data_IF_206654860614
#
_entry.id   IF_206654860614
#
_cell.length_a   1.000
_cell.length_b   1.000
_cell.length_c   1.000
_cell.angle_alpha   90.00
_cell.angle_beta   90.00
_cell.angle_gamma   90.00
#
_symmetry.space_group_name_H-M   'P 1'
#
loop_
_entity.id
_entity.type
_entity.pdbx_description
1 polymer ?
#
# COMPACT_ATOMS: atom_id res chain seq x y z
N UNK A 1 5.99 8.40 15.07
CA UNK A 1 6.41 7.81 15.93
C UNK A 1 8.09 7.54 15.32
N UNK A 2 9.28 7.47 16.01
CA UNK A 2 10.62 7.08 15.26
C UNK A 2 10.74 5.98 15.13
N UNK A 3 11.73 5.98 13.90
CA UNK A 3 11.71 4.66 13.57
C UNK A 3 12.27 4.03 11.93
N UNK A 4 11.51 5.12 11.49
CA UNK A 4 11.83 4.74 9.60
C UNK A 4 13.02 5.35 9.11
N UNK A 5 13.00 4.79 8.37
CA UNK A 5 13.93 5.83 7.04
C UNK A 5 13.27 6.46 6.20
N UNK A 6 12.11 5.92 5.56
CA UNK A 6 11.46 6.56 4.32
C UNK A 6 10.18 7.24 4.92
N UNK A 7 9.81 8.13 4.32
CA UNK A 7 8.47 8.62 4.38
C UNK A 7 7.09 7.65 3.82
N UNK A 8 5.97 7.80 4.28
CA UNK A 8 5.03 7.68 3.61
C UNK A 8 4.40 8.10 2.63
N UNK A 9 5.41 7.66 1.28
CA UNK A 9 5.38 8.66 -0.20
C UNK A 9 3.44 8.98 -0.55
N UNK A 10 2.78 8.02 -0.59
CA UNK A 10 1.31 8.00 -0.98
C UNK A 10 0.19 9.07 -0.10
N UNK A 11 0.87 8.96 1.70
CA UNK A 11 -0.05 9.24 2.56
C UNK A 11 0.50 11.15 2.60
N UNK A 12 1.60 11.52 1.68
CA UNK A 12 1.84 12.42 1.53
C UNK A 12 1.33 13.45 1.16
N UNK A 13 0.25 13.12 -0.03
CA UNK A 13 -0.61 13.93 -0.76
C UNK A 13 -1.86 14.34 -0.43
N UNK A 14 -2.18 13.55 1.12
CA UNK A 14 -3.54 13.86 1.92
C UNK A 14 -3.16 14.87 2.93
N UNK A 15 -3.57 15.93 2.57
CA UNK A 15 -3.13 17.54 3.30
C UNK A 15 -4.33 17.52 4.49
N UNK A 16 -4.40 17.83 5.58
CA UNK A 16 -5.00 17.82 6.57
C UNK A 16 -6.18 18.28 6.25
N UNK A 17 -6.75 19.56 5.07
CA UNK A 17 -7.81 20.43 4.77
C UNK A 17 -8.27 19.27 3.45
N UNK A 18 -7.32 18.28 2.90
CA UNK A 18 -8.20 17.41 2.36
C UNK A 18 -9.38 16.15 3.06
N UNK A 19 -8.25 15.72 3.92
CA UNK A 19 -8.74 15.04 4.80
C UNK A 19 -9.98 15.61 5.49
N UNK A 20 -9.90 16.52 5.80
CA UNK A 20 -10.78 16.93 6.37
C UNK A 20 -12.65 17.52 5.13
N UNK A 21 -12.18 17.70 4.56
CA UNK A 21 -13.00 17.41 3.23
C UNK A 21 -13.70 16.55 3.21
N UNK A 22 -12.89 15.77 3.05
CA UNK A 22 -13.30 13.83 3.07
C UNK A 22 -14.24 13.49 3.84
N UNK A 23 -13.69 13.72 4.94
CA UNK A 23 -14.37 13.37 6.63
C UNK A 23 -15.84 13.91 6.24
N UNK A 24 -16.11 15.40 5.88
CA UNK A 24 -17.54 15.95 5.80
C UNK A 24 -18.40 15.27 4.72
N UNK A 25 -17.64 14.18 3.87
CA UNK A 25 -18.45 13.78 2.94
C UNK A 25 -18.57 12.31 3.60
N UNK A 26 -18.22 11.46 4.43
CA UNK A 26 -18.11 10.51 4.75
C UNK A 26 -17.55 9.53 4.94
N UNK A 27 -15.95 9.94 4.63
CA UNK A 27 -15.20 9.10 4.40
C UNK A 27 -13.94 8.78 5.52
N UNK A 28 -13.50 8.06 6.02
CA UNK A 28 -13.01 7.89 7.63
C UNK A 28 -11.72 7.60 7.37
N UNK A 29 -11.28 7.87 8.17
CA UNK A 29 -9.43 7.72 8.08
C UNK A 29 -9.25 6.65 8.99
N UNK A 30 -7.91 5.65 8.71
CA UNK A 30 -7.65 4.80 10.00
C UNK A 30 -6.17 5.02 9.71
N UNK A 31 -5.33 4.82 10.81
CA UNK A 31 -3.91 4.65 10.23
C UNK A 31 -3.35 3.47 11.05
N UNK A 32 -2.31 2.98 10.22
CA UNK A 32 -1.05 2.16 10.86
C UNK A 32 -0.04 2.48 11.27
N UNK A 33 1.15 2.03 12.27
CA UNK A 33 2.67 2.40 11.97
C UNK A 33 3.23 0.83 11.44
N UNK A 34 4.54 1.53 10.92
CA UNK A 34 5.10 0.75 9.74
C UNK A 34 6.59 1.50 9.97
N UNK A 35 7.88 0.97 10.13
CA UNK A 35 9.35 1.42 10.44
C UNK A 35 9.96 0.87 9.12
N UNK A 36 9.71 1.82 7.91
CA UNK A 36 10.27 0.87 6.66
C UNK A 36 11.86 1.67 6.94
N UNK A 37 12.53 0.64 6.47
CA UNK A 37 14.21 0.56 6.28
C UNK A 37 14.48 1.07 5.00
N UNK A 38 15.72 0.62 4.14
CA UNK A 38 16.86 0.90 2.89
C UNK A 38 16.21 0.01 2.23
N UNK A 39 15.72 -1.81 2.91
CA UNK A 39 14.79 -2.82 2.26
C UNK A 39 14.81 -2.42 0.54
N UNK A 40 13.33 -1.91 0.82
CA UNK A 40 12.42 -1.37 -0.23
C UNK A 40 13.16 -0.72 -1.09
N UNK A 41 14.45 -0.26 -1.31
CA UNK A 41 14.89 0.92 -2.29
C UNK A 41 16.32 -0.64 -2.87
N UNK A 42 15.93 -1.53 -2.24
CA UNK A 42 16.55 -2.33 -3.29
C UNK A 42 15.99 -3.22 -4.48
N UNK A 43 17.25 -3.40 -5.43
CA UNK A 43 16.20 -3.68 -6.79
C UNK A 43 15.90 -5.27 -6.56
N UNK A 44 15.39 -5.81 -7.17
CA UNK A 44 15.08 -7.40 -7.18
C UNK A 44 15.95 -8.19 -8.28
N UNK A 45 17.41 -8.87 -7.64
CA UNK A 45 18.28 -9.15 -8.42
C UNK A 45 18.11 -10.59 -8.06
N UNK A 46 16.46 -11.12 -8.71
CA UNK A 46 16.49 -12.59 -8.73
C UNK A 46 15.87 -12.57 -10.02
N UNK A 47 15.77 -13.93 -10.69
CA UNK A 47 15.41 -14.51 -11.76
C UNK A 47 13.51 -15.21 -11.42
N UNK A 48 13.78 -15.70 -10.55
CA UNK A 48 12.64 -16.01 -9.74
C UNK A 48 12.52 -15.84 -8.17
N UNK A 49 10.93 -14.56 -8.87
CA UNK A 49 11.38 -14.18 -7.62
C UNK A 49 10.44 -14.91 -6.05
N UNK A 50 10.36 -16.21 -6.11
CA UNK A 50 9.87 -16.77 -4.63
C UNK A 50 11.50 -16.57 -3.72
N UNK A 51 12.39 -16.67 -4.53
CA UNK A 51 13.70 -16.50 -4.21
C UNK A 51 13.88 -14.94 -3.44
N UNK A 52 13.46 -14.07 -3.91
CA UNK A 52 13.94 -12.61 -3.19
C UNK A 52 13.19 -12.85 -1.77
N UNK A 53 14.30 -11.95 -1.05
CA UNK A 53 14.26 -11.51 0.45
C UNK A 53 13.65 -10.48 0.83
N UNK A 54 12.57 -10.15 1.36
CA UNK A 54 12.41 -8.13 1.64
C UNK A 54 13.05 -8.86 3.84
N UNK A 55 13.61 -7.40 3.47
CA UNK A 55 14.37 -7.08 4.65
C UNK A 55 12.73 -7.13 5.37
N UNK A 56 12.87 -7.58 7.10
CA UNK A 56 11.91 -7.73 8.47
C UNK A 56 11.74 -6.09 8.02
N UNK A 57 10.27 -5.79 8.48
CA UNK A 57 10.13 -4.24 8.69
C UNK A 57 9.06 -4.44 10.30
N UNK A 58 9.74 -3.84 11.44
CA UNK A 58 8.27 -3.85 12.42
C UNK A 58 7.18 -2.93 12.08
N UNK A 59 6.61 -3.42 12.47
CA UNK A 59 4.49 -2.74 12.18
C UNK A 59 3.69 -2.85 13.19
N UNK A 60 2.90 -2.17 13.61
CA UNK A 60 1.56 -1.97 14.29
C UNK A 60 0.40 -1.92 13.37
N UNK A 61 -0.61 -2.43 14.29
CA UNK A 61 -1.95 -2.47 13.12
C UNK A 61 -2.90 -2.02 14.91
N UNK A 62 -3.20 -1.13 15.42
CA UNK A 62 -4.16 -1.09 16.76
C UNK A 62 -5.64 -1.32 16.65
N UNK A 63 -6.08 -1.94 17.92
CA UNK A 63 -7.20 -2.02 17.82
C UNK A 63 -8.72 -0.82 17.16
N UNK A 64 -8.08 0.06 16.91
CA UNK A 64 -9.04 1.61 16.57
C UNK A 64 -8.87 1.31 15.20
N UNK A 65 -7.52 1.10 14.46
CA UNK A 65 -7.64 0.43 13.48
C UNK A 65 -8.35 -0.52 12.56
N UNK A 66 -8.29 -1.52 13.51
CA UNK A 66 -9.13 -2.95 13.37
C UNK A 66 -10.48 -2.39 12.98
N UNK A 67 -11.19 -1.74 14.27
CA UNK A 67 -12.45 -1.45 14.15
C UNK A 67 -13.04 -0.12 13.12
N UNK A 68 -12.20 0.39 12.55
CA UNK A 68 -12.87 1.30 11.56
C UNK A 68 -12.50 0.86 10.41
N UNK A 69 -11.46 -0.34 9.86
CA UNK A 69 -11.42 -0.94 8.94
C UNK A 69 -12.56 -1.72 8.76
N UNK A 70 -13.07 -2.69 9.39
CA UNK A 70 -13.64 -4.35 9.35
C UNK A 70 -14.98 -4.02 9.50
N UNK A 71 -15.87 -2.40 10.64
CA UNK A 71 -16.90 -1.48 10.40
C UNK A 71 -17.50 -1.34 8.70
N UNK A 72 -16.61 -0.72 8.01
CA UNK A 72 -16.55 -0.40 6.82
C UNK A 72 -16.62 -1.99 6.10
N UNK A 73 -15.81 -2.50 6.22
CA UNK A 73 -16.53 -3.73 5.17
C UNK A 73 -17.44 -4.47 5.60
N UNK A 74 -18.07 -4.71 6.98
CA UNK A 74 -18.98 -5.62 6.99
C UNK A 74 -20.25 -4.21 6.75
N UNK A 75 -20.06 -3.13 6.67
CA UNK A 75 -21.24 -2.37 6.03
C UNK A 75 -21.11 -2.73 4.21
N UNK A 76 -20.42 -3.14 3.58
CA UNK A 76 -20.23 -3.16 2.50
C UNK A 76 -19.63 -2.00 1.93
N UNK A 77 -18.69 -1.39 2.57
CA UNK A 77 -17.91 0.17 2.03
C UNK A 77 -16.72 -0.45 1.88
N UNK A 78 -16.17 0.58 0.86
CA UNK A 78 -14.88 0.39 0.06
C UNK A 78 -14.03 0.50 1.55
N UNK A 79 -12.56 -0.35 1.50
CA UNK A 79 -11.10 0.17 2.14
C UNK A 79 -10.40 0.50 0.96
N UNK A 80 -9.88 1.62 1.07
CA UNK A 80 -8.48 1.95 0.30
C UNK A 80 -7.30 2.02 0.82
N UNK A 81 -6.02 1.53 0.61
CA UNK A 81 -4.99 1.15 0.79
C UNK A 81 -4.15 2.49 0.53
N UNK A 82 -3.64 3.57 1.38
CA UNK A 82 -2.91 4.19 1.19
C UNK A 82 -0.97 4.11 1.06
N UNK A 83 -0.78 3.71 0.25
CA UNK A 83 0.66 3.32 -0.03
C UNK A 83 0.78 1.56 -0.10
N UNK A 84 1.83 1.45 -0.39
CA UNK A 84 2.40 0.09 -0.48
C UNK A 84 2.51 -0.70 0.72
N UNK A 85 3.11 0.46 0.98
CA UNK A 85 3.69 -0.61 2.98
C UNK A 85 2.28 -0.37 3.67
N UNK A 86 1.17 -0.24 3.69
CA UNK A 86 0.05 0.04 4.20
C UNK A 86 -0.76 -1.09 3.60
N UNK A 87 -1.08 -1.29 2.50
CA UNK A 87 -1.38 -2.70 1.68
C UNK A 87 -0.37 -3.88 2.20
N UNK A 88 0.79 -3.96 2.14
CA UNK A 88 1.71 -4.85 3.17
C UNK A 88 1.21 -5.38 4.34
N UNK A 89 0.94 -4.37 4.93
CA UNK A 89 0.65 -4.05 6.55
C UNK A 89 -0.90 -5.30 6.38
N UNK A 90 -1.87 -4.29 5.31
CA UNK A 90 -3.13 -5.38 5.86
C UNK A 90 -3.15 -6.63 5.49
N UNK A 91 -2.37 -7.11 4.49
CA UNK A 91 -2.41 -8.16 4.01
C UNK A 91 -1.12 -9.11 4.89
N UNK A 92 -0.78 -8.67 6.01
CA UNK A 92 -0.03 -9.13 7.16
C UNK A 92 -1.00 -9.42 8.32
N UNK A 93 -1.43 -8.79 8.41
CA UNK A 93 -2.57 -8.13 10.05
C UNK A 93 -4.30 -9.29 9.38
N UNK A 94 -3.98 -9.25 8.26
CA UNK A 94 -5.76 -10.21 8.06
C UNK A 94 -6.22 -11.38 8.60
N UNK A 95 -6.91 -11.71 8.86
CA UNK A 95 -7.31 -12.76 9.38
C UNK A 95 -7.91 -13.54 7.82
N UNK A 96 -8.27 -15.09 8.50
CA UNK A 96 -8.91 -15.79 7.19
C UNK A 96 -10.00 -15.44 7.30
N UNK A 97 -10.61 -15.02 7.94
CA UNK A 97 -12.09 -14.35 7.96
C UNK A 97 -12.12 -13.30 7.03
N UNK A 98 -11.25 -12.30 6.85
CA UNK A 98 -10.88 -11.71 5.52
C UNK A 98 -11.17 -9.92 6.97
N UNK A 99 -10.78 -10.43 8.23
CA UNK A 99 -11.06 -8.74 8.89
C UNK A 99 -9.80 -9.07 9.60
N UNK A 100 -9.14 -7.11 9.87
CA UNK A 100 -8.32 -6.92 9.79
C UNK A 100 -7.75 -7.56 11.65
N UNK A 101 -6.96 -7.84 11.54
CA UNK A 101 -6.50 -8.14 13.30
C UNK A 101 -5.67 -7.08 13.78
N UNK A 102 -5.58 -6.71 14.78
CA UNK A 102 -4.23 -5.90 16.03
C UNK A 102 -3.31 -6.75 15.59
N UNK A 103 -2.05 -6.18 15.73
CA UNK A 103 -0.42 -7.13 15.10
C UNK A 103 0.33 -5.75 15.89
N UNK A 104 1.35 -6.51 16.44
CA UNK A 104 2.72 -6.15 16.92
C UNK A 104 3.77 -7.03 16.47
N UNK A 105 4.41 -6.64 15.36
CA UNK A 105 5.47 -7.14 15.48
C UNK A 105 6.44 -7.01 13.76
N UNK A 106 6.83 -8.14 12.86
CA UNK A 106 7.61 -7.91 12.23
C UNK A 106 7.08 -8.40 10.83
N UNK A 107 6.92 -7.61 9.60
CA UNK A 107 6.78 -8.03 8.34
C UNK A 107 7.92 -8.17 7.26
N UNK A 108 8.13 -9.49 7.01
CA UNK A 108 9.03 -9.55 5.35
C UNK A 108 8.15 -9.67 4.30
N UNK A 109 6.84 -9.68 4.19
CA UNK A 109 5.91 -10.28 3.16
C UNK A 109 6.07 -9.68 1.66
N UNK A 110 6.43 -10.24 1.07
CA UNK A 110 6.35 -9.61 -0.17
C UNK A 110 5.41 -10.04 -1.36
N UNK A 111 5.73 -8.77 -2.10
CA UNK A 111 3.57 -9.29 -2.78
C UNK A 111 3.95 -8.97 -4.06
N UNK A 112 4.13 -10.39 -4.94
CA UNK A 112 4.05 -10.15 -6.93
C UNK A 112 3.07 -10.84 -7.33
N UNK A 113 2.52 -10.84 -8.35
CA UNK A 113 1.87 -11.70 -9.17
C UNK A 113 2.23 -12.80 -9.16
N UNK A 114 1.27 -14.29 -9.49
CA UNK A 114 -0.29 -13.48 -8.85
C UNK A 114 -0.53 -13.56 -7.46
N UNK A 115 -1.28 -12.68 -6.88
CA UNK A 115 -1.42 -12.44 -5.54
C UNK A 115 -2.99 -12.17 -5.14
N UNK A 116 -4.08 -12.58 -4.42
CA UNK A 116 -5.21 -12.45 -3.83
C UNK A 116 -5.21 -11.87 -3.23
N UNK A 117 -5.95 -10.50 -3.06
CA UNK A 117 -5.73 -9.35 -2.11
C UNK A 117 -6.65 -9.76 -0.81
N UNK A 118 -7.21 -9.25 0.22
CA UNK A 118 -7.92 -9.92 0.68
C UNK A 118 -9.04 -9.32 1.61
N UNK A 119 -8.36 -8.10 1.35
CA UNK A 119 -9.46 -6.89 2.22
C UNK A 119 -9.29 -5.55 1.59
N UNK A 120 -8.09 -5.03 1.07
CA UNK A 120 -8.50 -3.42 0.04
C UNK A 120 -9.64 -3.54 -1.43
N UNK A 121 -10.34 -2.77 -1.40
CA UNK A 121 -10.71 -2.45 -2.91
C UNK A 121 -10.30 -1.23 -3.19
N UNK A 122 -9.49 -0.73 -3.06
CA UNK A 122 -8.74 0.24 -4.04
C UNK A 122 -7.14 0.56 -3.09
N UNK A 123 -6.64 0.93 -4.07
CA UNK A 123 -4.90 1.78 -3.82
C UNK A 123 -4.54 3.23 -4.31
N UNK A 124 -4.22 3.71 -3.23
CA UNK A 124 -3.26 4.90 -3.97
C UNK A 124 -2.28 4.59 -3.56
N UNK A 125 -1.23 4.64 -4.65
CA UNK A 125 0.50 4.78 -4.58
C UNK A 125 1.18 5.33 -5.82
N UNK A 126 2.36 6.17 -4.90
CA UNK A 126 3.42 6.98 -6.00
C UNK A 126 3.44 6.00 -7.41
N UNK A 127 4.07 6.79 -8.33
CA UNK A 127 4.81 6.41 -9.39
C UNK A 127 6.10 5.52 -8.90
N UNK A 128 6.36 4.25 -9.29
CA UNK A 128 7.89 3.25 -8.55
C UNK A 128 8.50 3.68 -9.82
N UNK A 129 9.93 2.98 -9.28
CA UNK A 129 11.59 2.67 -9.77
C UNK A 129 10.43 1.26 -10.59
N UNK A 130 11.84 0.71 -11.74
CA UNK A 130 11.45 -0.34 -12.50
C UNK A 130 12.52 -1.52 -11.36
N UNK A 131 12.02 -2.83 -11.12
CA UNK A 131 12.85 -3.68 -10.13
C UNK A 131 12.47 -3.63 -8.63
N UNK A 132 11.86 -2.59 -8.75
CA UNK A 132 10.87 -2.51 -7.27
C UNK A 132 10.12 -3.43 -6.73
N UNK A 133 9.97 -3.99 -5.27
CA UNK A 133 9.16 -4.36 -5.13
C UNK A 133 7.77 -3.90 -4.73
N UNK A 134 8.14 -2.54 -4.65
CA UNK A 134 6.54 -1.77 -4.56
C UNK A 134 6.04 -1.87 -6.18
N UNK A 135 6.58 -1.45 -7.34
CA UNK A 135 6.42 -2.33 -8.34
C UNK A 135 5.51 -2.98 -8.40
N UNK A 136 6.05 -4.17 -8.11
CA UNK A 136 5.27 -5.42 -8.43
C UNK A 136 4.38 -5.52 -7.80
N UNK A 137 4.16 -5.22 -6.13
CA UNK A 137 2.93 -5.56 -5.50
C UNK A 137 1.84 -4.01 -5.98
N UNK A 138 2.23 -3.28 -6.75
CA UNK A 138 1.21 -2.12 -7.75
C UNK A 138 0.86 -3.24 -8.66
N UNK A 139 1.86 -4.05 -9.49
CA UNK A 139 1.22 -4.74 -11.26
C UNK A 139 0.66 -5.60 -10.00
N UNK A 140 0.70 -6.63 -9.43
CA UNK A 140 -0.10 -7.63 -8.37
C UNK A 140 -1.37 -6.99 -8.21
N UNK A 141 -1.57 -5.87 -7.41
CA UNK A 141 -3.19 -5.20 -7.43
C UNK A 141 -3.95 -4.79 -8.47
N UNK A 142 -3.33 -3.99 -9.48
CA UNK A 142 -3.45 -3.41 -10.87
C UNK A 142 -4.09 -4.36 -12.32
N UNK A 143 -3.22 -5.65 -12.26
CA UNK A 143 -2.81 -6.26 -13.37
C UNK A 143 -2.02 -5.40 -14.13
N UNK A 144 -0.67 -6.15 -14.17
CA UNK A 144 0.50 -5.99 -14.78
C UNK A 144 0.32 -5.03 -16.51
N UNK A 145 -0.78 -5.60 -17.07
CA UNK A 145 -0.78 -4.82 -18.50
C UNK A 145 -1.34 -3.32 -18.10
N UNK A 146 -2.39 -3.04 -17.61
CA UNK A 146 -3.33 -1.97 -17.06
C UNK A 146 -2.05 -0.78 -16.26
N UNK A 147 -1.28 -1.58 -15.45
CA UNK A 147 -0.28 -0.55 -14.39
C UNK A 147 0.90 -0.08 -15.66
N UNK A 148 0.79 -1.09 -16.27
CA UNK A 148 2.50 -0.46 -17.55
C UNK A 148 1.74 0.28 -18.47
N UNK A 149 0.44 0.35 -19.46
CA UNK A 149 0.00 1.40 -19.70
C UNK A 149 -0.39 2.67 -19.21
N UNK A 150 -0.38 2.83 -17.55
CA UNK A 150 -0.76 3.56 -17.05
C UNK A 150 0.68 4.58 -17.04
N UNK A 151 2.06 3.58 -16.94
CA UNK A 151 2.97 4.02 -16.51
C UNK A 151 3.72 4.95 -17.77
N UNK A 152 3.35 4.41 -19.06
CA UNK A 152 3.35 4.76 -20.45
C UNK A 152 3.17 6.07 -20.66
N UNK A 153 1.61 6.34 -20.29
CA UNK A 153 0.97 7.45 -20.22
C UNK A 153 1.58 8.29 -19.21
N UNK A 154 1.79 8.10 -18.03
CA UNK A 154 2.36 9.10 -17.11
C UNK A 154 3.81 9.53 -17.84
N UNK A 155 4.65 8.97 -18.13
CA UNK A 155 5.83 9.14 -18.95
C UNK A 155 5.48 10.22 -19.97
N UNK A 156 4.55 10.21 -20.62
CA UNK A 156 4.36 11.26 -22.06
C UNK A 156 3.92 12.04 -21.26
N UNK A 157 3.09 12.04 -19.93
CA UNK A 157 2.36 13.54 -19.98
C UNK A 157 3.05 14.04 -18.47
N UNK A 158 4.56 13.48 -18.82
CA UNK A 158 5.59 14.46 -17.59
C UNK A 158 4.92 14.53 -16.55
N UNK A 159 4.37 13.37 -15.41
CA UNK A 159 4.46 13.17 -14.27
C UNK A 159 5.47 12.51 -13.55
N UNK A 160 5.74 12.73 -12.41
CA UNK A 160 6.54 12.45 -11.53
C UNK A 160 6.87 11.60 -11.14
N UNK A 161 7.92 10.92 -11.06
CA UNK A 161 8.06 9.71 -10.53
C UNK A 161 9.09 9.96 -8.86
N UNK A 162 8.73 8.63 -8.08
CA UNK A 162 9.13 8.54 -6.44
C UNK A 162 8.47 9.01 -5.60
N UNK A 163 9.33 9.47 -4.41
CA UNK A 163 8.50 10.00 -3.45
C UNK A 163 7.73 11.24 -3.35
N UNK A 164 8.17 11.84 -3.81
CA UNK A 164 7.50 13.15 -3.89
C UNK A 164 7.01 13.39 -5.82
N UNK A 165 7.07 12.40 -6.07
CA UNK A 165 6.04 12.40 -7.42
C UNK A 165 4.72 12.38 -7.10
N UNK A 166 3.88 12.00 -8.57
CA UNK A 166 2.23 12.38 -8.37
C UNK A 166 1.89 10.37 -8.38
N UNK A 167 0.60 10.55 -7.86
CA UNK A 167 0.10 9.09 -7.64
C UNK A 167 -0.53 8.80 -8.47
N UNK A 168 -1.19 7.89 -8.47
CA UNK A 168 -2.36 6.85 -9.24
C UNK A 168 -3.38 6.28 -7.93
N UNK A 169 -4.74 6.31 -8.56
CA UNK A 169 -5.81 5.41 -7.65
C UNK A 169 -5.79 4.51 -8.54
N UNK A 170 -5.92 3.14 -7.80
CA UNK A 170 -6.11 2.11 -8.84
C UNK A 170 -7.52 1.25 -8.07
N UNK A 171 -8.68 1.20 -8.71
CA UNK A 171 -9.76 0.72 -8.38
C UNK A 171 -9.73 -0.82 -8.74
N UNK A 172 -10.18 -1.58 -7.34
CA UNK A 172 -10.22 -3.18 -7.60
C UNK A 172 -11.84 -3.49 -8.82
N UNK A 173 -11.58 -4.30 -9.60
CA UNK A 173 -13.26 -4.48 -10.68
C UNK A 173 -13.73 -5.20 -10.58
#
# INVERSE_FOLDING_TARGET
>A
NEGAVTVPAAGLHFSRELMKRMEIKGIDFSFITMHCGLGGFRDIDVEDLTKHKMDSEQMFVEAEACRIVNEAKDRGNKVCAVGTDVMRAIETAVGTDGHLKEFEGWTNKFIFPPYDFSLANAMVSNFHMPLSTMLMLVCSYGGYELVMDAYNIALKEDYRFGTYGDAMLILDK
#
